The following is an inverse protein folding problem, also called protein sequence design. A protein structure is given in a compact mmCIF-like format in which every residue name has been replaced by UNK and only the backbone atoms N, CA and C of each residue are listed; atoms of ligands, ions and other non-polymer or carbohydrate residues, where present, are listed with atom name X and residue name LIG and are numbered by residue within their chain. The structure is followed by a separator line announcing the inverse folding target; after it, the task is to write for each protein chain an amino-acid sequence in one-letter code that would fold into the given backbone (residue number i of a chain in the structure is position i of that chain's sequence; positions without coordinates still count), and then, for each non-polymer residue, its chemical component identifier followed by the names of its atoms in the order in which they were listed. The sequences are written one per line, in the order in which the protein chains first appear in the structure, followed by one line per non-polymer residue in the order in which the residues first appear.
data_IF_879395740952
#
_entry.id   IF_879395740952
#
_cell.length_a   1.000
_cell.length_b   1.000
_cell.length_c   1.000
_cell.angle_alpha   90.00
_cell.angle_beta   90.00
_cell.angle_gamma   90.00
#
_symmetry.space_group_name_H-M   'P 1'
#
loop_
_entity.id
_entity.type
_entity.pdbx_description
1 polymer ?
#
# COMPACT_ATOMS: atom_id res chain seq x y z
N UNK A 1 33.76 -3.49 -3.06
CA UNK A 1 32.63 -4.30 -2.40
C UNK A 1 30.91 -4.08 -2.66
N UNK A 2 30.74 -2.63 -2.65
CA UNK A 2 29.45 -2.74 -3.17
C UNK A 2 28.93 -3.02 -4.30
N UNK A 3 30.12 -2.96 -5.32
CA UNK A 3 29.68 -3.53 -6.52
C UNK A 3 29.76 -5.15 -6.74
N UNK A 4 30.29 -5.47 -5.84
CA UNK A 4 30.28 -7.24 -6.09
C UNK A 4 28.90 -7.40 -5.05
N UNK A 5 28.83 -6.47 -3.93
CA UNK A 5 27.41 -7.22 -3.16
C UNK A 5 25.80 -6.61 -4.21
N UNK A 6 25.77 -5.27 -5.08
CA UNK A 6 25.10 -5.33 -6.18
C UNK A 6 24.77 -6.65 -7.07
N UNK A 7 25.78 -7.07 -7.29
CA UNK A 7 25.82 -7.97 -8.29
C UNK A 7 25.50 -9.62 -7.76
N UNK A 8 25.69 -10.33 -6.70
CA UNK A 8 25.38 -10.90 -5.79
C UNK A 8 23.92 -10.71 -5.02
N UNK A 9 23.07 -9.87 -4.76
CA UNK A 9 22.06 -9.41 -4.91
C UNK A 9 20.80 -9.82 -5.83
N UNK A 10 21.69 -9.92 -6.50
CA UNK A 10 20.39 -9.97 -8.23
C UNK A 10 19.88 -8.58 -8.84
N UNK A 11 20.80 -7.22 -8.20
CA UNK A 11 20.62 -5.82 -8.38
C UNK A 11 19.23 -5.93 -7.88
N UNK A 12 18.70 -6.27 -7.01
CA UNK A 12 17.26 -5.80 -6.29
C UNK A 12 16.92 -4.37 -6.18
N UNK A 13 15.92 -3.64 -6.90
CA UNK A 13 15.55 -2.21 -6.34
C UNK A 13 16.01 -1.55 -5.27
N UNK A 14 15.56 -2.40 -3.99
CA UNK A 14 16.69 -1.46 -2.96
C UNK A 14 18.30 -1.41 -2.76
N UNK A 15 18.68 -2.35 -3.41
CA UNK A 15 20.00 -2.63 -2.97
C UNK A 15 20.78 -1.82 -4.44
N UNK A 16 19.93 -1.51 -5.72
CA UNK A 16 20.42 -0.54 -6.57
C UNK A 16 20.77 1.11 -6.02
N UNK A 17 19.02 1.13 -5.47
CA UNK A 17 19.22 3.06 -4.47
C UNK A 17 20.20 2.93 -3.66
N UNK A 18 20.59 1.60 -2.74
CA UNK A 18 21.74 1.99 -1.88
C UNK A 18 23.14 2.17 -2.30
N UNK A 19 23.40 1.47 -3.55
CA UNK A 19 24.15 1.98 -4.48
C UNK A 19 24.68 2.77 -4.88
N UNK A 20 24.00 3.30 -5.77
CA UNK A 20 23.91 4.58 -6.37
C UNK A 20 23.95 5.71 -5.23
N UNK A 21 22.91 5.94 -4.30
CA UNK A 21 23.11 6.63 -2.81
C UNK A 21 24.79 6.70 -2.48
N UNK A 22 25.33 5.67 -2.01
CA UNK A 22 26.35 5.46 -1.32
C UNK A 22 27.52 6.03 -2.59
N UNK A 23 27.22 5.55 -3.47
CA UNK A 23 28.47 5.88 -4.58
C UNK A 23 28.13 7.34 -5.16
N UNK A 24 27.27 8.49 -4.71
CA UNK A 24 27.03 10.05 -4.81
C UNK A 24 27.56 10.28 -3.72
N UNK A 25 27.41 9.74 -2.67
CA UNK A 25 28.15 9.81 -0.93
C UNK A 25 29.86 9.85 -1.43
N UNK A 26 30.47 8.81 -1.98
CA UNK A 26 31.47 8.66 -2.53
C UNK A 26 32.41 9.08 -2.89
N UNK A 27 31.43 9.58 -4.16
CA UNK A 27 31.98 11.05 -5.47
C UNK A 27 32.08 12.08 -4.74
N UNK A 28 31.46 12.14 -3.50
CA UNK A 28 31.11 14.03 -2.94
C UNK A 28 32.13 13.93 -2.19
N UNK A 29 32.54 12.73 -1.54
CA UNK A 29 33.72 13.11 -0.55
C UNK A 29 35.31 13.11 -1.76
N UNK A 30 35.27 12.14 -2.40
CA UNK A 30 36.43 12.27 -3.28
C UNK A 30 36.54 13.87 -4.13
N UNK A 31 35.61 14.72 -3.80
CA UNK A 31 35.62 16.13 -4.02
C UNK A 31 35.70 16.94 -3.26
N UNK A 32 35.89 16.59 -2.24
CA UNK A 32 36.32 17.31 -1.14
C UNK A 32 35.16 17.98 -0.40
N UNK A 33 33.63 17.12 -0.30
CA UNK A 33 32.39 17.47 0.47
C UNK A 33 32.28 16.58 0.83
N UNK A 34 32.75 17.22 2.34
CA UNK A 34 33.14 16.16 3.50
C UNK A 34 31.24 16.61 3.86
N UNK A 35 30.37 17.07 4.33
CA UNK A 35 28.84 17.63 4.71
C UNK A 35 28.08 16.53 4.09
N UNK A 36 27.69 15.99 4.46
CA UNK A 36 25.79 15.09 3.75
C UNK A 36 25.21 16.20 4.15
N UNK A 37 24.49 16.77 2.41
CA UNK A 37 23.27 17.90 2.89
C UNK A 37 22.65 17.42 1.87
N UNK A 38 21.71 18.56 1.76
CA UNK A 38 20.61 18.74 1.20
C UNK A 38 20.76 18.62 -0.19
N UNK A 39 21.79 18.92 -0.60
CA UNK A 39 22.07 18.73 -1.84
C UNK A 39 22.51 17.63 -3.06
N UNK A 40 23.58 17.04 -1.95
CA UNK A 40 23.78 15.74 -2.26
C UNK A 40 22.44 15.06 -1.96
N UNK A 41 21.50 14.77 -1.71
CA UNK A 41 20.21 14.37 -1.19
C UNK A 41 19.72 14.04 -2.37
N UNK A 42 19.60 15.79 -3.29
CA UNK A 42 19.00 15.85 -3.95
C UNK A 42 19.46 15.37 -5.59
N UNK A 43 20.81 15.06 -5.59
CA UNK A 43 21.59 14.61 -6.74
C UNK A 43 21.47 13.56 -6.57
N UNK A 44 21.24 12.86 -5.83
CA UNK A 44 21.78 11.34 -5.57
C UNK A 44 19.74 10.65 -5.84
N UNK A 45 18.88 11.58 -5.73
CA UNK A 45 17.24 11.19 -6.05
C UNK A 45 17.41 11.62 -7.59
N UNK A 46 18.28 12.57 -8.22
CA UNK A 46 17.90 12.79 -9.25
C UNK A 46 18.68 11.97 -10.27
N UNK A 47 19.65 11.15 -9.95
CA UNK A 47 20.04 10.09 -10.05
C UNK A 47 19.09 8.87 -10.53
N UNK A 48 19.17 8.14 -9.35
CA UNK A 48 17.78 7.26 -9.00
C UNK A 48 16.88 7.57 -10.19
N UNK A 49 15.87 9.04 -10.43
CA UNK A 49 14.93 9.45 -11.19
C UNK A 49 14.83 8.93 -12.82
N UNK A 50 16.61 9.51 -13.33
CA UNK A 50 16.79 9.08 -14.43
C UNK A 50 17.01 7.77 -15.08
N UNK A 51 17.66 7.07 -13.63
CA UNK A 51 17.57 5.77 -13.87
C UNK A 51 16.59 4.88 -14.04
N UNK A 52 15.27 5.03 -13.21
CA UNK A 52 14.34 4.80 -13.01
C UNK A 52 13.76 6.13 -12.69
N UNK A 53 12.43 6.26 -13.48
CA UNK A 53 11.36 7.50 -13.17
C UNK A 53 10.47 7.05 -12.48
N UNK A 54 10.12 5.33 -12.66
CA UNK A 54 8.75 4.90 -11.85
C UNK A 54 9.22 4.90 -10.62
N UNK A 55 10.36 4.93 -10.02
CA UNK A 55 10.86 5.00 -8.74
C UNK A 55 9.86 5.71 -7.79
N UNK A 56 9.82 6.80 -8.34
CA UNK A 56 9.31 8.27 -8.16
C UNK A 56 7.57 7.81 -6.61
N UNK A 57 6.97 7.01 -7.28
CA UNK A 57 5.48 6.41 -7.10
C UNK A 57 5.97 5.19 -6.42
N UNK A 58 7.61 4.62 -5.92
CA UNK A 58 7.09 3.04 -5.29
C UNK A 58 7.92 3.68 -4.16
N UNK A 59 7.22 2.84 -3.28
CA UNK A 59 7.02 2.59 -1.35
C UNK A 59 9.38 3.30 -1.57
N UNK A 60 9.57 2.33 -1.60
CA UNK A 60 11.13 1.88 -1.36
C UNK A 60 11.73 3.65 -1.80
N UNK A 61 11.29 3.83 -2.68
CA UNK A 61 12.28 5.35 -3.20
C UNK A 61 11.59 6.86 -1.83
N UNK A 62 10.14 6.98 -1.92
CA UNK A 62 9.37 7.66 -1.14
C UNK A 62 10.10 6.98 0.73
N UNK A 63 9.94 6.20 0.98
CA UNK A 63 10.44 6.12 2.22
C UNK A 63 11.79 6.48 2.43
N UNK A 64 13.18 5.99 2.19
CA UNK A 64 14.15 6.14 2.10
C UNK A 64 14.41 7.44 1.88
N UNK A 65 14.24 8.16 0.72
CA UNK A 65 14.34 9.65 0.78
C UNK A 65 13.61 10.63 1.75
N UNK A 66 12.03 10.12 1.85
CA UNK A 66 11.90 10.68 3.32
C UNK A 66 12.57 10.56 4.47
N UNK A 67 12.79 9.43 4.86
CA UNK A 67 14.09 9.44 6.30
C UNK A 67 15.33 10.19 5.95
N UNK A 68 16.12 9.96 4.77
CA UNK A 68 17.06 10.92 4.49
C UNK A 68 17.07 12.36 4.95
N UNK A 69 16.24 12.84 4.04
CA UNK A 69 15.52 14.23 4.36
C UNK A 69 15.31 14.71 5.79
N UNK A 70 14.56 14.68 6.44
CA UNK A 70 13.59 14.04 7.39
C UNK A 70 15.20 14.58 8.56
N UNK A 71 16.08 13.14 8.19
CA UNK A 71 17.83 13.32 9.33
C UNK A 71 18.56 14.52 8.46
N UNK A 72 18.72 14.72 7.79
CA UNK A 72 19.63 16.00 6.91
C UNK A 72 19.27 17.43 7.84
N UNK A 73 17.84 17.51 7.39
CA UNK A 73 17.14 18.71 8.44
C UNK A 73 17.54 18.71 9.45
N UNK A 74 17.18 18.02 10.36
CA UNK A 74 17.34 17.88 12.15
C UNK A 74 18.57 18.34 12.16
N UNK A 75 19.50 17.20 11.24
CA UNK A 75 21.02 17.18 12.14
C UNK A 75 21.55 18.97 11.53
N UNK A 76 21.02 19.37 10.39
CA UNK A 76 21.57 20.79 9.90
C UNK A 76 20.98 21.74 11.03
N UNK A 77 19.84 21.41 11.03
CA UNK A 77 19.32 22.66 12.41
C UNK A 77 19.59 22.42 13.51
N UNK A 78 19.60 21.31 14.17
CA UNK A 78 19.61 20.67 15.41
C UNK A 78 21.25 20.34 16.03
N UNK A 79 21.98 19.41 15.22
CA UNK A 79 22.78 18.94 15.19
C UNK A 79 24.00 19.60 16.23
N UNK A 80 24.28 20.66 16.22
CA UNK A 80 25.68 21.90 17.19
C UNK A 80 24.51 21.56 18.87
N UNK A 81 23.45 21.57 18.85
CA UNK A 81 22.90 21.60 19.80
C UNK A 81 22.37 20.46 20.48
N UNK A 82 22.45 19.81 19.66
CA UNK A 82 22.29 17.88 20.13
C UNK A 82 23.66 17.05 20.27
N UNK A 83 24.47 17.21 19.59
CA UNK A 83 26.02 17.36 19.87
C UNK A 83 26.69 17.73 20.99
N UNK A 84 25.83 18.61 21.75
CA UNK A 84 26.41 19.17 22.72
C UNK A 84 25.95 18.96 24.02
N UNK A 85 24.73 17.93 24.14
CA UNK A 85 23.46 17.75 25.23
C UNK A 85 24.28 16.05 25.54
N UNK A 86 24.66 15.40 23.71
CA UNK A 86 25.09 14.38 24.44
C UNK A 86 26.59 13.69 24.26
N UNK A 87 26.98 14.94 24.32
CA UNK A 87 28.37 14.60 24.88
C UNK A 87 29.07 14.54 26.23
N UNK A 88 28.87 13.51 26.98
CA UNK A 88 28.95 13.62 28.61
C UNK A 88 31.13 13.91 28.86
N UNK A 89 30.78 13.91 29.74
CA UNK A 89 32.11 13.57 30.51
C UNK A 89 32.84 12.70 31.25
N UNK A 90 32.01 11.47 31.04
CA UNK A 90 32.35 10.18 32.09
C UNK A 90 31.69 8.95 30.46
N UNK A 91 32.29 7.72 30.57
CA UNK A 91 32.23 6.79 30.00
C UNK A 91 30.56 6.24 29.69
N UNK A 92 30.11 6.69 31.23
CA UNK A 92 28.43 6.20 31.10
C UNK A 92 27.43 6.90 30.65
N UNK A 93 28.20 8.40 30.59
CA UNK A 93 27.50 9.56 29.71
C UNK A 93 27.41 9.62 28.54
N UNK A 94 28.75 9.23 27.85
CA UNK A 94 29.06 9.20 26.61
C UNK A 94 28.10 7.85 26.24
N UNK A 95 27.79 6.50 26.12
CA UNK A 95 27.03 5.63 26.21
C UNK A 95 25.70 5.43 26.07
N UNK A 96 25.04 6.89 27.05
CA UNK A 96 23.60 6.90 27.20
C UNK A 96 23.67 8.35 25.94
N UNK A 97 24.73 9.05 25.92
CA UNK A 97 24.38 10.18 25.03
C UNK A 97 24.41 9.64 23.09
N UNK A 98 25.01 8.55 23.11
CA UNK A 98 25.09 7.34 21.78
C UNK A 98 23.24 6.79 21.61
N UNK A 99 22.91 6.29 22.79
CA UNK A 99 21.79 5.72 23.03
C UNK A 99 20.41 6.78 22.71
N UNK A 100 20.98 7.36 23.34
CA UNK A 100 20.03 8.91 22.93
C UNK A 100 20.18 9.83 21.68
N UNK A 101 20.99 9.40 20.92
CA UNK A 101 21.32 10.30 19.58
C UNK A 101 20.67 8.88 18.21
N UNK A 102 21.12 7.51 18.51
CA UNK A 102 20.08 6.59 18.41
C UNK A 102 18.24 6.29 17.90
N UNK A 103 18.15 7.18 19.50
CA UNK A 103 17.08 6.67 20.03
C UNK A 103 16.08 8.09 18.71
N UNK A 104 16.88 9.36 18.72
CA UNK A 104 16.42 10.76 18.34
C UNK A 104 16.15 10.36 16.74
N UNK A 105 17.45 9.61 16.12
CA UNK A 105 17.71 9.45 14.66
C UNK A 105 16.22 8.55 14.20
N UNK A 106 16.60 6.95 15.07
CA UNK A 106 14.65 6.34 14.69
C UNK A 106 13.76 6.92 14.79
N UNK A 107 13.40 8.39 15.47
CA UNK A 107 12.06 8.87 15.68
C UNK A 107 12.37 9.61 14.71
N UNK A 108 12.94 10.47 13.77
CA UNK A 108 13.42 11.58 13.22
C UNK A 108 13.19 10.10 12.03
N UNK A 109 13.58 9.21 11.30
CA UNK A 109 13.40 8.37 10.18
C UNK A 109 11.89 7.82 10.57
N UNK A 110 11.46 7.55 11.53
CA UNK A 110 10.00 7.11 11.17
C UNK A 110 8.94 8.26 11.60
N UNK A 111 9.34 9.46 11.82
CA UNK A 111 8.56 10.68 11.46
C UNK A 111 8.84 10.78 9.53
N UNK A 112 9.41 10.84 9.27
CA UNK A 112 10.11 10.85 7.94
C UNK A 112 9.29 10.12 7.01
N UNK A 113 9.21 8.65 7.53
CA UNK A 113 8.66 7.79 6.61
C UNK A 113 7.01 7.11 7.01
N UNK A 114 6.57 7.92 8.31
CA UNK A 114 4.96 7.97 8.48
C UNK A 114 3.92 7.91 7.54
N UNK A 115 4.00 9.16 6.71
CA UNK A 115 2.87 9.54 5.53
C UNK A 115 3.13 8.49 4.54
N UNK A 116 4.40 7.97 3.92
CA UNK A 116 4.39 6.59 2.68
C UNK A 116 3.44 5.43 3.50
N UNK A 117 4.19 5.51 4.39
CA UNK A 117 3.41 4.34 5.15
C UNK A 117 1.99 3.87 5.48
N UNK A 118 1.57 5.05 6.09
CA UNK A 118 0.27 5.20 5.77
C UNK A 118 0.01 4.90 4.54
N UNK A 119 0.07 5.87 3.58
CA UNK A 119 -0.06 5.46 2.21
C UNK A 119 -0.43 4.48 1.65
N UNK A 120 0.88 3.59 1.96
CA UNK A 120 1.13 2.26 1.15
C UNK A 120 0.50 1.11 2.13
N UNK A 121 0.94 1.38 3.31
CA UNK A 121 0.53 0.13 3.89
C UNK A 121 -1.02 0.36 4.94
N UNK A 122 -1.57 1.06 4.90
CA UNK A 122 -2.63 1.93 5.97
C UNK A 122 -2.39 1.22 7.37
N UNK A 123 -1.33 1.58 7.55
CA UNK A 123 -0.81 1.10 9.28
C UNK A 123 0.37 1.93 9.87
N UNK A 124 0.54 2.23 11.32
CA UNK A 124 1.31 2.56 12.02
C UNK A 124 1.80 1.70 12.68
N UNK A 125 2.94 1.36 12.78
CA UNK A 125 3.70 0.55 14.19
C UNK A 125 4.10 1.64 14.44
N UNK A 126 3.86 1.46 15.95
CA UNK A 126 3.79 2.63 17.29
C UNK A 126 4.94 2.00 17.59
N UNK A 127 5.38 0.76 18.10
CA UNK A 127 6.41 0.46 18.78
C UNK A 127 7.76 0.10 18.18
N UNK A 128 7.63 -0.17 16.74
CA UNK A 128 8.65 0.06 15.62
C UNK A 128 10.35 1.36 16.36
N UNK A 129 9.92 2.04 16.44
CA UNK A 129 11.27 2.74 17.16
C UNK A 129 11.60 2.23 18.12
N UNK A 130 11.00 1.48 19.03
CA UNK A 130 11.67 0.77 20.29
C UNK A 130 12.55 -0.57 19.94
N UNK A 131 11.61 -1.13 18.81
CA UNK A 131 12.11 -2.14 18.43
C UNK A 131 13.90 -1.73 17.51
N UNK A 132 13.92 -0.82 16.92
CA UNK A 132 14.89 -0.36 16.27
C UNK A 132 16.27 0.15 16.94
N UNK A 133 15.55 0.52 18.29
CA UNK A 133 17.10 1.01 19.10
C UNK A 133 17.93 0.21 19.74
N UNK A 134 17.35 -1.58 19.29
CA UNK A 134 18.24 -2.87 19.72
C UNK A 134 18.57 -3.02 18.75
N UNK A 135 17.59 -3.91 17.42
CA UNK A 135 17.84 -3.65 16.37
C UNK A 135 19.04 -3.47 15.44
N UNK A 136 18.61 -1.95 15.46
CA UNK A 136 20.00 -1.33 14.53
C UNK A 136 21.32 -1.16 15.09
N UNK A 137 21.74 -1.53 16.47
CA UNK A 137 22.87 -1.39 16.51
C UNK A 137 23.39 -2.42 16.82
N UNK A 138 23.02 -3.87 16.92
CA UNK A 138 22.72 -5.02 16.72
C UNK A 138 23.39 -5.13 15.25
N UNK A 139 22.39 -4.82 14.62
CA UNK A 139 22.61 -5.27 12.93
C UNK A 139 24.06 -4.64 12.38
N UNK A 140 24.09 -3.38 12.77
CA UNK A 140 25.45 -2.51 12.47
C UNK A 140 26.93 -3.13 13.11
N UNK A 141 26.53 -3.48 14.43
CA UNK A 141 27.87 -3.76 15.06
C UNK A 141 28.24 -5.29 15.31
N UNK A 142 27.12 -5.91 15.01
CA UNK A 142 27.16 -7.39 14.90
C UNK A 142 26.96 -8.45 14.01
N UNK A 143 25.63 -8.30 13.14
CA UNK A 143 25.58 -9.02 12.45
C UNK A 143 26.37 -8.40 10.94
N UNK A 144 26.23 -7.59 10.59
CA UNK A 144 27.19 -7.37 9.71
C UNK A 144 28.15 -7.19 9.32
N UNK A 145 29.28 -6.80 10.68
CA UNK A 145 30.76 -7.12 10.66
C UNK A 145 30.46 -8.36 10.82
N UNK A 146 30.20 -9.65 11.29
CA UNK A 146 30.19 -11.27 10.81
C UNK A 146 29.97 -11.24 9.77
N UNK A 147 28.58 -10.61 8.92
CA UNK A 147 28.55 -11.22 7.41
C UNK A 147 29.87 -10.86 6.29
N UNK A 148 30.74 -9.86 6.93
CA UNK A 148 31.74 -9.64 6.12
C UNK A 148 32.86 -10.32 6.37
N UNK A 149 32.90 -10.94 7.78
CA UNK A 149 34.23 -12.01 8.42
C UNK A 149 33.47 -12.98 6.87
N UNK A 150 32.23 -13.80 7.07
CA UNK A 150 31.69 -15.21 6.42
C UNK A 150 32.27 -14.92 4.95
N UNK A 151 31.93 -13.94 4.31
CA UNK A 151 32.38 -13.67 3.14
C UNK A 151 34.15 -13.77 2.65
N UNK A 152 35.08 -12.69 3.63
CA UNK A 152 36.03 -13.29 3.75
C UNK A 152 36.76 -14.86 4.38
N UNK A 153 36.00 -15.58 4.96
CA UNK A 153 36.36 -16.73 5.13
C UNK A 153 35.58 -18.06 4.34
N UNK A 154 34.60 -17.41 3.27
CA UNK A 154 34.21 -18.32 2.12
C UNK A 154 35.63 -18.84 1.43
N UNK A 155 36.50 -18.23 0.58
CA UNK A 155 37.39 -19.06 -0.08
C UNK A 155 38.04 -20.32 0.79
N UNK A 156 38.45 -20.09 1.97
CA UNK A 156 39.15 -20.99 3.00
C UNK A 156 38.07 -21.93 3.25
N UNK A 157 36.68 -22.16 3.05
CA UNK A 157 35.99 -23.31 3.46
C UNK A 157 35.68 -23.05 4.75
N UNK A 158 35.98 -22.04 5.84
CA UNK A 158 35.86 -21.69 7.18
C UNK A 158 34.68 -20.66 7.40
N UNK A 159 33.80 -20.61 6.38
CA UNK A 159 32.60 -19.87 6.77
C UNK A 159 31.55 -19.74 7.88
N UNK A 160 31.78 -21.09 8.18
CA UNK A 160 30.72 -21.64 9.24
C UNK A 160 31.19 -20.96 10.65
N UNK A 161 32.70 -20.58 10.80
CA UNK A 161 33.30 -20.25 11.86
C UNK A 161 32.14 -19.04 12.18
N UNK A 162 32.02 -18.16 10.74
CA UNK A 162 31.62 -16.53 11.41
C UNK A 162 29.92 -16.69 10.83
N UNK A 163 29.26 -17.43 10.22
CA UNK A 163 28.05 -17.78 10.14
C UNK A 163 27.46 -17.92 11.84
N UNK A 164 27.91 -18.85 12.60
CA UNK A 164 27.48 -19.40 14.04
C UNK A 164 27.18 -17.63 14.64
N UNK A 165 27.89 -16.93 14.56
CA UNK A 165 27.74 -15.49 15.43
C UNK A 165 26.72 -14.69 14.66
N UNK A 166 27.20 -14.95 13.22
CA UNK A 166 26.03 -13.97 12.73
C UNK A 166 24.80 -13.98 12.76
N UNK A 167 24.41 -15.87 12.84
CA UNK A 167 23.11 -16.59 12.98
C UNK A 167 22.57 -15.60 14.34
N UNK A 168 23.36 -16.21 15.69
CA UNK A 168 22.76 -15.60 16.49
C UNK A 168 22.27 -14.02 16.88
N UNK A 169 23.08 -13.37 16.34
CA UNK A 169 22.57 -11.37 16.17
C UNK A 169 21.42 -11.81 15.14
N UNK A 170 21.25 -12.50 14.34
CA UNK A 170 19.91 -12.42 13.38
C UNK A 170 19.00 -13.21 14.17
N UNK A 171 18.75 -14.73 15.32
CA UNK A 171 18.04 -15.05 16.05
C UNK A 171 17.73 -13.84 17.08
N UNK A 172 18.51 -12.73 17.53
CA UNK A 172 18.22 -12.11 18.55
C UNK A 172 17.37 -10.84 18.25
N UNK A 173 17.63 -10.47 16.94
CA UNK A 173 16.70 -9.36 16.08
C UNK A 173 15.24 -9.98 15.85
N UNK A 174 15.29 -11.18 15.56
CA UNK A 174 14.07 -11.94 15.51
C UNK A 174 13.38 -11.45 16.58
N UNK A 175 13.88 -12.16 17.32
CA UNK A 175 13.37 -12.28 19.26
C UNK A 175 12.85 -10.76 19.61
N UNK A 176 13.71 -9.54 19.38
CA UNK A 176 13.38 -8.54 19.46
C UNK A 176 11.92 -7.67 18.56
N UNK A 177 11.79 -8.51 17.28
CA UNK A 177 10.65 -7.85 16.50
C UNK A 177 9.57 -8.84 17.34
N UNK A 178 9.85 -10.37 17.27
CA UNK A 178 8.42 -11.26 17.77
C UNK A 178 7.79 -10.40 19.13
N UNK A 179 8.63 -10.47 19.72
CA UNK A 179 7.87 -9.89 21.45
C UNK A 179 7.43 -8.13 21.46
N UNK A 180 8.56 -7.46 20.36
CA UNK A 180 7.69 -5.91 20.15
C UNK A 180 6.17 -6.20 19.47
N UNK A 181 6.37 -6.63 18.31
CA UNK A 181 5.20 -7.05 17.39
C UNK A 181 4.12 -7.70 18.34
N UNK A 182 4.20 -8.15 19.24
CA UNK A 182 3.25 -8.77 20.31
C UNK A 182 2.62 -8.12 21.38
N UNK A 183 3.15 -6.65 21.71
CA UNK A 183 2.65 -5.76 22.32
C UNK A 183 0.98 -5.20 22.16
N UNK A 184 0.59 -5.35 23.05
CA UNK A 184 -1.09 -4.69 22.16
C UNK A 184 -1.06 -3.29 21.85
N UNK A 185 -1.86 -3.25 20.96
CA UNK A 185 -1.88 -1.97 20.79
C UNK A 185 -0.71 -1.13 19.53
N UNK A 186 0.27 -2.12 19.00
CA UNK A 186 1.56 -2.08 18.49
C UNK A 186 1.03 -1.71 17.06
N UNK A 187 0.04 -1.98 16.36
CA UNK A 187 -0.89 -1.43 15.19
C UNK A 187 -1.47 -0.89 14.93
N UNK A 188 -1.44 0.50 14.58
CA UNK A 188 -2.57 1.10 14.31
C UNK A 188 -3.49 1.38 13.04
N UNK A 189 -3.84 0.69 12.64
CA UNK A 189 -5.06 0.84 11.59
C UNK A 189 -5.61 2.44 10.95
N UNK A 190 -5.10 2.93 10.14
CA UNK A 190 -4.79 4.67 9.64
C UNK A 190 -6.29 4.17 8.17
N UNK A 191 -7.22 5.40 8.43
CA UNK A 191 -8.06 5.33 7.03
C UNK A 191 -7.14 5.71 6.03
N UNK A 192 -7.58 5.53 4.77
CA UNK A 192 -6.89 5.55 3.69
C UNK A 192 -6.54 7.09 3.17
N UNK A 193 -5.07 7.34 3.25
CA UNK A 193 -4.58 8.35 2.65
C UNK A 193 -4.52 9.14 1.35
N UNK A 194 -5.47 9.46 0.84
CA UNK A 194 -5.43 10.10 -0.63
C UNK A 194 -4.33 10.31 -1.10
N UNK A 195 -4.27 10.61 -2.82
CA UNK A 195 -2.68 10.77 -3.44
C UNK A 195 -2.56 11.91 -3.28
N UNK A 196 -3.55 13.09 -3.10
CA UNK A 196 -3.78 14.70 -3.10
C UNK A 196 -2.83 14.78 -1.64
N UNK A 197 -3.50 14.12 -0.07
CA UNK A 197 -3.24 14.27 0.84
C UNK A 197 -1.23 13.91 1.16
N UNK A 198 -1.15 13.26 -0.10
CA UNK A 198 0.41 12.19 0.09
C UNK A 198 1.08 13.52 -0.70
N UNK A 199 0.48 13.96 -1.25
CA UNK A 199 1.21 15.18 -1.92
C UNK A 199 1.54 16.50 -1.24
N UNK A 200 0.25 16.68 -0.45
CA UNK A 200 0.03 18.19 0.43
C UNK A 200 1.35 17.80 1.39
N UNK A 201 0.96 16.69 1.89
CA UNK A 201 1.99 15.99 3.22
C UNK A 201 3.77 16.41 2.79
N UNK A 202 4.17 15.56 1.61
CA UNK A 202 5.41 15.12 1.35
C UNK A 202 5.53 16.73 0.49
N UNK A 203 5.02 17.42 0.07
CA UNK A 203 5.41 19.13 -0.50
C UNK A 203 5.47 20.08 1.07
N UNK A 204 4.61 20.01 2.32
CA UNK A 204 4.52 20.37 2.92
C UNK A 204 5.97 20.40 4.02
N UNK A 205 6.27 18.81 3.74
CA UNK A 205 7.51 18.35 4.64
C UNK A 205 9.00 18.98 4.22
N UNK A 206 8.70 19.14 2.64
CA UNK A 206 10.02 18.98 1.77
C UNK A 206 10.11 20.67 2.41
N UNK A 207 8.99 21.21 2.30
CA UNK A 207 9.23 23.28 2.44
C UNK A 207 9.41 23.43 3.81
N UNK A 208 8.86 22.30 4.88
CA UNK A 208 9.65 22.56 6.21
C UNK A 208 10.92 22.46 6.20
N UNK A 209 11.76 21.14 5.29
CA UNK A 209 12.91 20.94 5.42
C UNK A 209 14.45 21.93 4.91
N UNK A 210 13.44 22.64 3.53
CA UNK A 210 13.80 23.63 2.78
C UNK A 210 14.27 25.13 3.19
N UNK A 211 13.26 25.18 3.85
CA UNK A 211 13.45 27.01 4.10
C UNK A 211 13.85 27.02 5.44
N UNK A 212 13.90 28.47 5.44
CA UNK A 212 14.37 29.39 7.04
C UNK A 212 13.88 30.50 7.02
N UNK A 213 13.41 30.63 8.08
CA UNK A 213 12.65 31.51 8.11
C UNK A 213 11.44 31.53 8.70
N UNK A 214 10.16 32.64 8.75
CA UNK A 214 9.12 32.05 9.09
C UNK A 214 7.99 31.72 8.31
N UNK A 215 8.05 31.84 7.06
CA UNK A 215 7.00 31.16 6.05
C UNK A 215 8.30 29.67 6.13
N UNK A 216 8.72 28.85 6.91
CA UNK A 216 8.45 27.29 7.49
C UNK A 216 7.05 27.05 7.45
N UNK A 217 6.33 27.83 8.42
CA UNK A 217 4.68 27.14 9.22
C UNK A 217 4.22 26.93 8.78
N UNK A 218 4.08 27.50 6.95
CA UNK A 218 3.23 27.18 5.95
C UNK A 218 3.22 25.65 5.45
N UNK A 219 4.64 25.07 5.71
CA UNK A 219 4.72 23.80 5.65
C UNK A 219 4.04 23.09 6.42
N UNK A 220 3.69 23.30 7.84
CA UNK A 220 2.68 22.96 8.93
C UNK A 220 1.39 22.50 8.35
N UNK A 221 0.99 23.91 7.93
CA UNK A 221 -0.47 23.74 7.39
C UNK A 221 -0.92 22.74 6.44
N UNK A 222 0.10 23.21 5.56
CA UNK A 222 -0.06 21.87 4.33
C UNK A 222 0.05 20.57 4.76
N UNK A 223 0.99 20.24 6.08
CA UNK A 223 1.12 18.56 6.75
C UNK A 223 -0.67 18.60 7.04
N UNK A 224 -0.68 19.39 7.94
CA UNK A 224 -1.87 19.10 8.51
C UNK A 224 -3.40 18.85 7.67
N UNK A 225 -3.04 19.65 6.52
CA UNK A 225 -4.36 19.83 5.46
C UNK A 225 -4.40 18.29 5.00
N UNK A 226 -3.14 17.80 4.60
CA UNK A 226 -2.84 16.52 3.96
C UNK A 226 -3.45 15.22 4.60
N UNK A 227 -2.94 15.72 6.29
CA UNK A 227 -3.55 14.87 7.52
C UNK A 227 -5.26 14.68 7.67
N UNK A 228 -5.61 15.47 7.41
CA UNK A 228 -7.13 16.05 6.94
C UNK A 228 -7.81 15.69 6.12
N UNK A 229 -6.95 15.91 5.04
CA UNK A 229 -7.59 15.32 3.72
C UNK A 229 -8.40 13.43 3.69
N UNK A 230 -7.49 12.57 5.45
CA UNK A 230 -8.22 11.02 5.45
C UNK A 230 -9.27 10.97 5.97
N UNK A 231 -9.90 12.36 6.69
CA UNK A 231 -11.36 12.23 7.27
C UNK A 231 -12.34 12.63 5.95
N UNK A 232 -11.77 12.83 4.71
CA UNK A 232 -12.54 13.35 4.18
C UNK A 232 -12.78 11.87 2.61
N UNK A 233 -12.22 10.39 2.82
CA UNK A 233 -12.11 9.58 2.28
C UNK A 233 -13.24 8.19 3.05
N UNK A 234 -14.37 7.90 2.06
CA UNK A 234 -14.92 7.20 2.28
C UNK A 234 -14.86 5.66 2.09
N UNK A 235 -14.31 4.80 3.11
CA UNK A 235 -14.13 3.41 2.57
C UNK A 235 -15.26 2.49 1.29
N UNK A 236 -15.14 1.95 0.26
CA UNK A 236 -16.23 1.60 -0.46
C UNK A 236 -17.07 0.50 0.43
N UNK A 237 -18.42 0.06 -0.14
CA UNK A 237 -19.44 -0.20 0.00
C UNK A 237 -19.66 -1.40 0.02
N UNK A 238 -19.04 -1.97 -1.52
CA UNK A 238 -18.82 -3.28 -1.47
C UNK A 238 -17.66 -3.38 -2.14
N UNK A 239 -16.67 -4.42 -2.27
CA UNK A 239 -15.52 -4.91 -2.86
C UNK A 239 -15.51 -6.01 -3.38
N UNK A 240 -15.16 -5.85 -4.55
CA UNK A 240 -14.87 -7.46 -5.71
C UNK A 240 -13.78 -7.77 -5.89
N UNK A 241 -13.01 -8.63 -5.64
CA UNK A 241 -11.96 -9.11 -6.31
C UNK A 241 -11.64 -9.03 -7.60
N UNK A 242 -10.32 -9.49 -8.54
CA UNK A 242 -9.81 -9.61 -9.48
C UNK A 242 -10.70 -10.85 -9.92
N UNK A 243 -10.47 -12.15 -9.27
CA UNK A 243 -11.47 -13.04 -9.27
C UNK A 243 -12.36 -13.33 -9.72
N UNK A 244 -13.47 -12.61 -9.29
CA UNK A 244 -14.55 -12.06 -9.33
C UNK A 244 -15.23 -12.90 -8.20
N UNK A 245 -14.77 -13.67 -7.54
CA UNK A 245 -14.80 -14.75 -6.86
C UNK A 245 -15.56 -14.24 -4.88
N UNK A 246 -14.17 -13.79 -4.56
CA UNK A 246 -14.59 -12.79 -3.64
C UNK A 246 -15.51 -10.97 -3.25
N UNK A 247 -16.14 -11.31 -2.65
CA UNK A 247 -17.12 -9.96 -2.59
C UNK A 247 -17.25 -9.63 -0.73
N UNK A 248 -16.90 -8.45 -0.89
CA UNK A 248 -17.02 -7.70 0.55
C UNK A 248 -17.81 -6.81 0.50
N UNK A 249 -18.88 -7.35 1.37
CA UNK A 249 -19.65 -6.13 1.60
C UNK A 249 -19.47 -5.26 3.13
N UNK A 250 -20.06 -4.05 3.17
CA UNK A 250 -19.73 -3.00 4.24
C UNK A 250 -20.90 -3.24 5.14
N UNK A 251 -20.83 -3.46 6.05
CA UNK A 251 -21.45 -3.34 7.37
C UNK A 251 -22.04 -1.87 8.23
N UNK A 252 -22.77 -1.42 8.60
CA UNK A 252 -23.09 -0.24 9.49
C UNK A 252 -22.16 0.07 10.11
N UNK A 253 -21.50 -0.66 11.27
CA UNK A 253 -20.47 -0.75 12.40
C UNK A 253 -19.42 -0.08 11.54
N UNK A 254 -18.63 -0.63 10.30
CA UNK A 254 -17.66 -0.47 9.40
C UNK A 254 -17.28 -1.65 9.01
N UNK A 255 -17.19 -2.74 9.80
CA UNK A 255 -16.88 -4.21 9.06
C UNK A 255 -17.44 -4.87 8.18
N UNK A 256 -16.80 -5.89 7.55
CA UNK A 256 -17.08 -6.08 6.21
C UNK A 256 -17.18 -7.45 6.55
N UNK A 257 -18.16 -7.89 5.53
CA UNK A 257 -18.87 -9.20 5.68
C UNK A 257 -18.02 -10.12 4.07
N UNK A 258 -17.70 -10.92 4.39
CA UNK A 258 -17.12 -11.52 2.70
C UNK A 258 -17.53 -12.95 2.91
N UNK A 259 -17.32 -13.35 1.27
CA UNK A 259 -17.86 -14.50 0.86
C UNK A 259 -17.08 -15.66 1.15
N UNK A 260 -17.57 -16.39 2.04
CA UNK A 260 -16.76 -17.99 2.25
C UNK A 260 -16.47 -18.64 0.89
N UNK A 261 -15.32 -17.90 0.05
CA UNK A 261 -14.30 -18.87 -0.54
C UNK A 261 -13.13 -19.25 -0.12
N UNK A 262 -12.80 -20.29 0.40
CA UNK A 262 -11.39 -21.09 0.68
C UNK A 262 -10.33 -20.70 -0.08
N UNK A 263 -10.64 -20.40 -1.12
CA UNK A 263 -9.13 -19.94 -2.14
C UNK A 263 -8.52 -18.62 -2.15
N UNK A 264 -9.58 -17.83 -1.32
CA UNK A 264 -9.08 -16.23 -1.32
C UNK A 264 -8.63 -15.63 0.21
N UNK A 265 -7.51 -16.37 0.26
CA UNK A 265 -7.69 -16.03 1.87
C UNK A 265 -6.68 -14.66 1.63
N UNK A 266 -5.65 -14.21 0.28
CA UNK A 266 -4.79 -13.72 0.51
C UNK A 266 -5.84 -12.23 0.12
N UNK A 267 -6.86 -12.20 -0.80
CA UNK A 267 -7.69 -10.90 -0.40
C UNK A 267 -8.44 -10.99 1.07
N UNK A 268 -8.99 -11.53 1.47
CA UNK A 268 -8.98 -11.40 2.98
C UNK A 268 -8.30 -10.65 3.73
N UNK A 269 -6.97 -11.17 3.56
CA UNK A 269 -5.56 -10.95 4.93
C UNK A 269 -5.05 -8.88 4.29
N UNK A 270 -5.77 -8.74 2.68
CA UNK A 270 -5.22 -7.56 2.31
C UNK A 270 -6.53 -6.87 2.84
N UNK A 271 -7.83 -7.27 2.72
CA UNK A 271 -8.86 -6.26 2.74
C UNK A 271 -8.81 -6.49 4.12
N UNK A 272 -8.22 -6.77 5.23
CA UNK A 272 -8.23 -6.68 6.81
C UNK A 272 -7.17 -6.09 6.79
N UNK A 273 -5.71 -5.80 6.35
CA UNK A 273 -4.62 -5.17 6.16
C UNK A 273 -5.55 -3.76 5.83
N UNK A 274 -5.97 -3.77 5.19
CA UNK A 274 -6.75 -2.23 4.08
C UNK A 274 -7.32 -1.53 5.05
N UNK A 275 -8.22 -2.31 5.75
CA UNK A 275 -9.25 -2.01 6.33
C UNK A 275 -9.09 -1.47 8.23
N UNK A 276 -8.37 -2.31 8.56
CA UNK A 276 -8.28 -2.47 10.00
C UNK A 276 -9.58 -2.85 10.78
N UNK A 277 -10.53 -3.37 10.30
CA UNK A 277 -11.68 -3.70 10.27
C UNK A 277 -12.17 -5.11 10.63
N UNK A 278 -12.32 -5.83 11.44
CA UNK A 278 -13.08 -7.19 11.71
C UNK A 278 -13.79 -7.67 10.51
N UNK A 279 -13.02 -8.79 9.98
CA UNK A 279 -13.65 -9.32 9.12
C UNK A 279 -14.80 -10.10 9.57
N UNK A 280 -15.80 -10.59 8.90
CA UNK A 280 -17.15 -11.88 9.58
C UNK A 280 -17.64 -12.43 8.18
N UNK A 281 -17.57 -13.75 8.60
CA UNK A 281 -18.05 -14.50 7.53
C UNK A 281 -19.12 -14.18 7.32
N UNK A 282 -19.78 -14.17 5.50
CA UNK A 282 -21.07 -14.08 4.85
C UNK A 282 -22.11 -14.84 5.97
N UNK A 283 -23.18 -14.56 6.25
CA UNK A 283 -24.52 -15.20 6.73
C UNK A 283 -24.87 -16.32 5.94
N UNK A 284 -24.97 -17.41 6.17
CA UNK A 284 -25.40 -18.43 4.97
C UNK A 284 -26.58 -18.21 4.90
N UNK A 285 -27.96 -17.63 5.54
CA UNK A 285 -29.10 -17.09 5.62
C UNK A 285 -29.61 -16.05 6.59
N UNK A 286 -30.41 -15.70 6.09
CA UNK A 286 -31.08 -14.52 6.84
C UNK A 286 -30.62 -13.05 6.86
N UNK A 287 -30.75 -12.21 7.39
CA UNK A 287 -30.26 -10.69 7.97
C UNK A 287 -28.96 -11.04 8.75
N UNK A 288 -27.48 -10.42 7.98
CA UNK A 288 -26.55 -9.86 9.44
C UNK A 288 -27.37 -9.11 10.31
N UNK A 289 -26.55 -8.99 11.07
CA UNK A 289 -27.10 -8.37 13.04
C UNK A 289 -26.92 -7.06 12.51
N UNK A 290 -26.75 -6.53 11.35
CA UNK A 290 -26.96 -5.10 11.18
C UNK A 290 -27.83 -4.42 9.70
N UNK A 291 -28.65 -5.86 9.37
CA UNK A 291 -30.06 -5.33 8.76
C UNK A 291 -29.90 -5.11 7.27
N UNK A 292 -28.22 -4.29 6.89
CA UNK A 292 -27.92 -4.23 5.82
C UNK A 292 -27.58 -5.16 4.66
N UNK A 293 -27.17 -6.33 5.42
CA UNK A 293 -27.21 -7.23 4.13
C UNK A 293 -28.05 -8.98 4.71
N UNK A 294 -28.98 -8.96 3.06
CA UNK A 294 -30.26 -9.91 3.88
C UNK A 294 -29.34 -11.29 2.75
N UNK A 295 -29.19 -12.57 3.12
CA UNK A 295 -29.05 -13.41 2.45
C UNK A 295 -29.66 -14.33 2.21
N UNK A 296 -29.93 -15.07 1.28
CA UNK A 296 -30.74 -15.70 0.83
C UNK A 296 -29.25 -17.27 0.47
N UNK A 297 -30.00 -18.61 -0.16
CA UNK A 297 -28.84 -19.87 -0.07
C UNK A 297 -28.07 -19.10 -1.31
N UNK A 298 -28.51 -18.10 -2.26
CA UNK A 298 -28.23 -18.34 -3.88
C UNK A 298 -27.53 -16.86 -4.25
N UNK A 299 -28.34 -15.70 -3.17
CA UNK A 299 -27.81 -14.55 -3.11
C UNK A 299 -27.84 -13.72 -1.79
N UNK A 300 -27.23 -12.27 -2.24
CA UNK A 300 -27.95 -11.42 -1.18
C UNK A 300 -28.62 -10.18 -1.12
N UNK A 301 -29.01 -9.56 -0.66
CA UNK A 301 -29.50 -7.69 -0.91
C UNK A 301 -28.80 -7.55 -0.13
N UNK A 302 -28.11 -6.44 -0.69
CA UNK A 302 -27.25 -4.79 -0.14
C UNK A 302 -28.25 -4.13 -0.20
N UNK A 303 -28.55 -2.95 1.14
CA UNK A 303 -29.19 -2.01 1.62
C UNK A 303 -28.13 -1.09 1.69
N UNK A 304 -27.90 0.29 1.24
CA UNK A 304 -27.62 1.23 1.92
C UNK A 304 -27.86 2.90 1.01
N UNK A 305 -27.90 3.41 1.62
CA UNK A 305 -28.15 5.22 1.24
C UNK A 305 -29.91 4.83 0.54
N UNK A 306 -30.69 4.26 0.90
CA UNK A 306 -31.65 4.00 0.11
C UNK A 306 -31.32 3.53 -0.97
N UNK A 307 -30.25 2.91 -1.50
CA UNK A 307 -30.05 1.90 -2.71
C UNK A 307 -29.79 0.79 -2.89
N UNK A 308 -30.59 -0.38 -3.33
CA UNK A 308 -30.36 -1.50 -3.11
C UNK A 308 -29.61 -2.67 -4.49
N UNK A 309 -28.37 -3.62 -3.83
CA UNK A 309 -27.68 -3.81 -4.67
C UNK A 309 -28.22 -5.71 -4.96
N UNK A 310 -27.73 -5.98 -5.24
CA UNK A 310 -28.19 -7.97 -5.76
C UNK A 310 -26.86 -8.42 -5.98
N UNK A 311 -26.50 -9.22 -5.25
CA UNK A 311 -25.30 -9.78 -4.48
C UNK A 311 -25.55 -11.15 -5.40
N UNK A 312 -24.87 -12.09 -5.98
CA UNK A 312 -25.33 -13.05 -6.67
C UNK A 312 -24.43 -14.10 -6.32
N UNK A 313 -24.52 -15.22 -5.52
CA UNK A 313 -23.12 -15.92 -5.56
C UNK A 313 -23.63 -17.46 -6.22
N UNK A 314 -24.79 -18.12 -6.91
CA UNK A 314 -25.09 -18.79 -7.87
C UNK A 314 -25.59 -18.74 -9.08
N UNK A 315 -25.30 -19.01 -10.11
CA UNK A 315 -26.66 -19.71 -11.19
C UNK A 315 -27.42 -19.55 -11.15
N UNK A 316 -28.33 -19.94 -9.69
CA UNK A 316 -30.12 -20.28 -10.15
C UNK A 316 -30.15 -19.41 -9.55
N UNK A 317 -30.03 -17.94 -8.77
CA UNK A 317 -30.29 -16.65 -8.21
C UNK A 317 -30.10 -15.50 -9.33
N UNK A 318 -29.77 -15.39 -10.88
CA UNK A 318 -29.22 -15.12 -11.82
C UNK A 318 -30.90 -14.67 -12.20
N UNK A 319 -31.48 -13.27 -12.19
CA UNK A 319 -32.76 -12.90 -12.59
C UNK A 319 -33.06 -13.23 -13.62
N UNK A 320 -34.47 -13.51 -14.08
CA UNK A 320 -35.21 -13.56 -15.11
C UNK A 320 -35.43 -12.34 -15.90
N UNK A 321 -35.73 -11.59 -14.72
CA UNK A 321 -36.35 -10.31 -15.20
C UNK A 321 -35.81 -9.09 -14.23
N UNK A 322 -34.86 -7.89 -14.95
CA UNK A 322 -34.38 -6.96 -14.24
C UNK A 322 -35.04 -5.80 -13.77
N UNK A 323 -35.25 -5.86 -12.57
CA UNK A 323 -36.45 -4.99 -11.71
C UNK A 323 -36.25 -4.82 -10.14
N UNK A 324 -36.50 -3.93 -9.22
CA UNK A 324 -36.32 -3.89 -7.65
C UNK A 324 -34.69 -3.40 -7.31
N UNK A 325 -33.77 -3.39 -7.63
CA UNK A 325 -32.72 -3.32 -7.52
C UNK A 325 -31.97 -2.00 -8.71
N UNK A 326 -31.07 -1.57 -7.32
CA UNK A 326 -30.03 -0.53 -8.36
C UNK A 326 -29.21 -0.98 -9.15
N UNK A 327 -28.26 -2.12 -8.69
CA UNK A 327 -27.21 -2.69 -9.51
C UNK A 327 -27.07 -4.18 -8.83
N UNK A 328 -26.43 -4.89 -9.74
CA UNK A 328 -26.44 -6.32 -9.89
C UNK A 328 -24.62 -6.50 -9.52
N UNK A 329 -24.35 -7.38 -8.70
CA UNK A 329 -22.84 -7.75 -8.48
C UNK A 329 -23.03 -9.41 -8.47
N UNK A 330 -22.02 -10.03 -9.53
CA UNK A 330 -22.22 -11.58 -9.81
C UNK A 330 -21.02 -12.15 -9.52
N UNK A 331 -20.51 -12.64 -8.39
CA UNK A 331 -19.86 -14.22 -8.66
C UNK A 331 -19.63 -14.88 -9.78
N UNK A 332 -20.80 -15.18 -10.55
CA UNK A 332 -20.83 -15.57 -11.91
C UNK A 332 -21.11 -15.16 -12.90
N UNK A 333 -20.84 -15.50 -14.24
CA UNK A 333 -21.10 -14.56 -15.54
C UNK A 333 -22.08 -14.56 -15.87
N UNK A 334 -22.88 -13.13 -15.92
CA UNK A 334 -24.23 -12.58 -15.56
C UNK A 334 -24.76 -12.49 -17.36
N UNK A 335 -23.71 -12.64 -18.13
CA UNK A 335 -23.60 -12.41 -19.56
C UNK A 335 -23.96 -10.94 -20.18
N UNK A 336 -25.00 -10.90 -20.97
CA UNK A 336 -25.61 -9.28 -21.10
C UNK A 336 -27.17 -9.19 -20.41
N UNK A 337 -27.39 -9.83 -19.65
CA UNK A 337 -28.34 -9.63 -18.82
C UNK A 337 -28.43 -8.19 -18.14
N UNK A 338 -29.66 -7.55 -17.76
CA UNK A 338 -29.82 -5.99 -16.98
C UNK A 338 -28.87 -5.55 -17.40
N UNK A 339 -27.54 -5.36 -18.39
CA UNK A 339 -26.81 -4.33 -18.26
C UNK A 339 -27.18 -3.21 -19.10
N UNK A 340 -28.61 -3.28 -19.66
CA UNK A 340 -28.95 -1.92 -20.58
C UNK A 340 -29.62 -1.08 -19.54
N UNK A 341 -30.28 -1.17 -18.49
CA UNK A 341 -30.98 -1.14 -17.29
C UNK A 341 -30.33 -0.54 -15.93
N UNK A 342 -29.23 -1.56 -15.43
CA UNK A 342 -28.74 -0.87 -14.26
C UNK A 342 -27.05 -1.43 -14.41
N UNK A 343 -26.12 -0.87 -14.07
CA UNK A 343 -25.00 -1.57 -13.57
C UNK A 343 -24.71 -2.68 -13.24
N UNK A 344 -23.99 -3.60 -13.68
CA UNK A 344 -23.58 -4.95 -13.49
C UNK A 344 -22.57 -5.31 -13.66
N UNK A 345 -21.91 -5.49 -12.70
CA UNK A 345 -20.52 -6.41 -12.31
C UNK A 345 -20.69 -7.73 -12.32
N UNK A 346 -19.88 -8.47 -12.88
CA UNK A 346 -19.84 -9.96 -13.25
C UNK A 346 -18.43 -10.58 -13.07
N UNK A 347 -18.39 -11.49 -12.77
CA UNK A 347 -17.03 -12.12 -12.62
C UNK A 347 -16.30 -12.10 -14.04
N UNK A 348 -16.45 -12.12 -15.14
CA UNK A 348 -16.12 -11.21 -16.38
C UNK A 348 -15.39 -10.02 -16.25
N UNK A 349 -16.38 -9.11 -16.23
CA UNK A 349 -16.04 -7.92 -15.52
C UNK A 349 -15.28 -7.49 -14.73
N UNK A 350 -14.43 -8.25 -13.42
CA UNK A 350 -13.95 -7.85 -12.61
C UNK A 350 -12.72 -8.43 -12.78
N UNK A 351 -12.47 -9.70 -14.01
CA UNK A 351 -11.28 -10.37 -14.35
C UNK A 351 -10.85 -9.75 -15.48
N UNK A 352 -11.77 -8.46 -16.30
CA UNK A 352 -11.08 -7.72 -17.24
C UNK A 352 -10.57 -6.35 -16.75
N UNK A 353 -11.46 -5.98 -15.63
CA UNK A 353 -11.10 -4.53 -14.98
C UNK A 353 -10.36 -4.63 -14.16
N UNK A 354 -9.60 -5.81 -13.15
CA UNK A 354 -9.33 -5.96 -12.20
C UNK A 354 -10.17 -5.75 -11.02
N UNK A 355 -9.90 -5.93 -9.81
CA UNK A 355 -10.60 -5.73 -8.27
C UNK A 355 -11.53 -4.62 -9.17
N UNK A 356 -12.95 -4.22 -8.33
CA UNK A 356 -13.94 -3.46 -8.89
C UNK A 356 -14.37 -3.05 -7.17
N UNK A 357 -14.35 -1.34 -6.90
CA UNK A 357 -15.54 -1.08 -5.86
C UNK A 357 -16.09 -0.48 -6.14
N UNK A 358 -17.23 -0.63 -5.37
CA UNK A 358 -18.77 0.24 -5.19
C UNK A 358 -19.17 1.32 -4.07
N UNK A 359 -19.34 2.63 -3.96
CA UNK A 359 -19.91 3.30 -3.24
C UNK A 359 -21.11 3.93 -4.02
N UNK A 360 -21.74 3.63 -2.53
CA UNK A 360 -23.52 4.02 -2.75
C UNK A 360 -23.70 5.16 -2.68
N UNK A 361 -24.08 6.32 -2.80
CA UNK A 361 -24.45 7.18 -2.54
C UNK A 361 -26.57 7.60 -2.98
N UNK A 362 -26.79 8.71 -2.27
CA UNK A 362 -28.20 9.25 -2.36
C UNK A 362 -28.16 9.55 -3.73
N UNK A 363 -27.17 10.15 -4.88
CA UNK A 363 -27.48 10.47 -5.89
C UNK A 363 -27.05 9.50 -7.15
N UNK A 364 -26.42 8.17 -6.87
CA UNK A 364 -26.14 6.81 -7.90
C UNK A 364 -25.44 5.63 -6.91
N UNK A 365 -24.68 5.16 -8.05
CA UNK A 365 -23.98 4.37 -7.13
C UNK A 365 -22.36 4.73 -8.41
N UNK A 366 -21.20 5.09 -7.71
CA UNK A 366 -19.87 5.34 -8.53
C UNK A 366 -19.59 3.79 -8.23
N UNK A 367 -18.76 3.19 -9.67
CA UNK A 367 -18.24 2.04 -9.92
C UNK A 367 -16.61 2.57 -10.35
N UNK A 368 -16.16 2.06 -9.45
CA UNK A 368 -14.24 2.18 -9.81
C UNK A 368 -13.71 1.13 -10.15
N UNK A 369 -12.92 0.87 -10.85
CA UNK A 369 -11.95 -0.53 -11.25
C UNK A 369 -10.89 -0.48 -11.05
N UNK A 370 -9.91 -1.40 -10.68
CA UNK A 370 -8.22 -1.64 -10.94
C UNK A 370 -7.74 -0.77 -11.53
N UNK A 371 -7.76 -1.41 -12.99
CA UNK A 371 -7.27 -0.97 -14.48
C UNK A 371 -7.86 0.03 -14.38
N UNK A 372 -8.46 1.04 -14.60
CA UNK A 372 -9.50 1.94 -15.21
C UNK A 372 -8.13 3.34 -14.16
N UNK A 373 -7.97 3.13 -12.86
CA UNK A 373 -7.20 3.95 -11.73
C UNK A 373 -5.76 3.64 -12.43
N UNK A 374 -5.18 2.78 -12.51
CA UNK A 374 -4.20 2.49 -13.02
C UNK A 374 -4.06 3.16 -14.67
N UNK A 375 -5.03 3.27 -15.80
CA UNK A 375 -5.04 4.25 -16.52
C UNK A 375 -4.32 3.49 -17.60
N UNK A 376 -4.39 3.55 -19.36
CA UNK A 376 -4.00 3.45 -20.12
C UNK A 376 -2.62 2.71 -20.60
N UNK A 377 -2.07 1.98 -19.57
CA UNK A 377 -0.30 1.81 -19.92
C UNK A 377 -0.08 0.41 -20.72
N UNK A 378 1.05 0.08 -21.28
CA UNK A 378 1.34 -1.02 -21.66
C UNK A 378 1.10 -2.72 -21.09
N UNK A 379 1.44 -2.60 -20.10
CA UNK A 379 1.52 -3.46 -19.04
C UNK A 379 -0.11 -3.27 -18.36
N UNK A 380 -0.73 -2.81 -18.06
CA UNK A 380 -1.93 -3.22 -17.54
C UNK A 380 -2.95 -3.82 -18.82
N UNK A 381 -3.89 -4.57 -18.25
CA UNK A 381 -4.28 -5.84 -19.08
C UNK A 381 -5.38 -4.82 -19.71
N UNK A 382 -5.45 -4.63 -21.10
CA UNK A 382 -6.77 -4.34 -21.54
C UNK A 382 -7.67 -5.33 -22.21
N UNK A 383 -9.11 -4.81 -22.11
CA UNK A 383 -9.96 -5.83 -22.31
C UNK A 383 -10.29 -5.71 -23.82
N UNK A 384 -9.67 -6.88 -24.72
CA UNK A 384 -9.88 -6.84 -25.84
C UNK A 384 -11.08 -6.27 -26.08
N UNK A 385 -11.39 -5.70 -26.63
CA UNK A 385 -13.03 -4.51 -27.35
C UNK A 385 -13.89 -6.23 -27.77
N UNK A 386 -14.66 -6.43 -27.35
CA UNK A 386 -15.43 -8.04 -27.23
C UNK A 386 -15.67 -7.59 -29.02
N UNK A 387 -15.44 -8.86 -29.70
CA UNK A 387 -15.37 -8.79 -30.94
C UNK A 387 -17.12 -8.86 -31.54
N UNK A 388 -17.32 -7.73 -32.10
CA UNK A 388 -18.67 -6.98 -33.28
C UNK A 388 -19.02 -8.36 -33.42
N UNK A 389 -20.06 -8.78 -32.62
CA UNK A 389 -20.57 -10.17 -33.32
C UNK A 389 -21.16 -9.36 -34.79
N UNK A 390 -20.81 -10.53 -35.65
CA UNK A 390 -21.75 -10.14 -37.08
C UNK A 390 -23.32 -9.96 -36.34
N UNK A 391 -23.75 -8.98 -36.96
CA UNK A 391 -25.21 -8.58 -37.13
C UNK A 391 -26.06 -10.06 -37.35
N UNK A 392 -26.98 -10.55 -36.58
CA UNK A 392 -27.44 -11.64 -36.87
C UNK A 392 -27.85 -11.18 -38.94
N UNK A 393 -27.91 -12.16 -39.65
CA UNK A 393 -28.24 -12.49 -40.86
C UNK A 393 -29.89 -11.99 -40.75
N UNK A 394 -29.87 -10.50 -41.27
CA UNK A 394 -30.96 -10.05 -41.91
C UNK A 394 -32.23 -11.24 -41.87
N UNK A 395 -32.89 -11.41 -41.07
CA UNK A 395 -34.40 -12.44 -41.47
C UNK A 395 -35.02 -11.95 -42.63
N UNK A 396 -34.98 -12.41 -43.88
CA UNK A 396 -35.44 -12.24 -45.13
C UNK A 396 -36.89 -11.98 -44.70
N UNK A 397 -37.52 -11.20 -44.74
CA UNK A 397 -39.07 -11.03 -44.60
C UNK A 397 -40.13 -11.82 -45.61
N UNK A 398 -40.95 -12.95 -45.10
CA UNK A 398 -41.04 -13.65 -46.18
C UNK A 398 -42.27 -12.90 -46.46
N UNK A 399 -42.31 -13.10 -48.01
CA UNK A 399 -43.09 -12.58 -49.03
C UNK A 399 -44.43 -12.16 -48.87
N UNK A 400 -44.86 -11.09 -48.41
CA UNK A 400 -46.28 -10.66 -48.72
C UNK A 400 -47.71 -11.44 -49.47
N UNK A 401 -48.14 -12.50 -47.91
CA UNK A 401 -48.99 -13.20 -49.35
C UNK A 401 -50.46 -11.81 -49.76
N UNK A 402 -50.53 -12.11 -51.09
CA UNK A 402 -50.99 -11.28 -52.01
C UNK A 402 -52.62 -12.27 -52.23
N UNK A 403 -53.36 -12.12 -51.06
CA UNK A 403 -54.44 -12.55 -51.47
C UNK A 403 -55.39 -12.02 -52.58
N UNK A 404 -55.63 -13.28 -53.36
CA UNK A 404 -56.32 -12.33 -54.77
C UNK A 404 -58.01 -12.99 -54.39
N UNK A 405 -58.67 -12.14 -53.96
CA UNK A 405 -60.20 -12.70 -54.43
C UNK A 405 -60.53 -12.66 -55.90
N UNK A 406 -61.23 -14.39 -56.03
CA UNK A 406 -62.60 -14.10 -56.50
C UNK A 406 -62.88 -15.62 -56.10
#
# INVERSE_FOLDING_TARGET
MLTCYLLISGAAIPTERAFVMNGVVFAAILIDRLRISMRICAIAAAVVLVLDPASLVGVSFQMSFGAVVALIAVYETFGGKLGRILRGRSLLAEVLGYCGAVVITTLVATFGTYPFSIYHFHHIALYSPLANVIAVPLSAVWTLPWGVVTCLLMPLGLERLALVPMGRGIEVTIWVAQHVSALPGNVWMTPRLPVAGLLSISLGGLWLCLWRGSWRSWGVVAIVAGFASMMLTRPPDIVIADTGRFVAARAADGHYFVSADKGESMARSLLAEETGEAIADWPEAGSGEEGRLDCAKASCLYAACGRTIAIITGETALPLRCGGVDAIVSQVPAGFRCRSMMPVVDRIDSWRRGSVALWLDKNGITVESANESRGDRPWVPHPRPARERPSPPEVDKPPAFSGSTN
#
